data_IF_990218162172
#
_entry.id   IF_990218162172
#
_cell.length_a   1.000
_cell.length_b   1.000
_cell.length_c   1.000
_cell.angle_alpha   90.00
_cell.angle_beta   90.00
_cell.angle_gamma   90.00
#
_symmetry.space_group_name_H-M   'P 1'
#
loop_
_entity.id
_entity.type
_entity.pdbx_description
1 polymer ?
#
# COMPACT_ATOMS: atom_id res chain seq x y z
N UNK A 1 0.52 63.34 29.56
CA UNK A 1 -0.50 62.66 29.62
C UNK A 1 -1.02 61.63 29.14
N UNK A 2 -1.40 61.80 27.75
CA UNK A 2 -1.86 61.17 26.67
C UNK A 2 -1.49 59.92 25.80
N UNK A 3 0.21 60.33 26.05
CA UNK A 3 0.93 58.87 25.24
C UNK A 3 1.40 57.71 26.16
N UNK A 4 0.89 57.75 27.47
CA UNK A 4 1.30 57.01 28.46
C UNK A 4 0.25 55.73 28.10
N UNK A 5 -1.48 55.84 28.09
CA UNK A 5 -2.32 55.33 28.30
C UNK A 5 -2.57 55.02 27.12
N UNK A 6 -1.91 54.99 25.25
CA UNK A 6 -1.87 54.72 24.41
C UNK A 6 -0.64 53.39 24.17
N UNK A 7 0.25 53.90 24.77
CA UNK A 7 1.01 52.36 24.96
C UNK A 7 1.00 51.24 25.39
N UNK A 8 -0.07 51.52 27.09
CA UNK A 8 -0.82 50.65 27.89
C UNK A 8 -2.16 50.22 26.66
N UNK A 9 -2.47 50.77 26.38
CA UNK A 9 -4.21 50.37 25.65
C UNK A 9 -3.24 49.69 24.35
N UNK A 10 -2.87 50.10 23.84
CA UNK A 10 -1.67 48.60 22.57
C UNK A 10 -1.21 47.74 23.05
N UNK A 11 -0.57 47.69 24.32
CA UNK A 11 0.23 46.51 25.08
C UNK A 11 -0.88 45.64 25.67
N UNK A 12 -1.63 46.40 26.12
CA UNK A 12 -3.09 45.34 26.65
C UNK A 12 -3.99 44.92 25.51
N UNK A 13 -3.98 45.52 24.64
CA UNK A 13 -5.12 44.79 23.58
C UNK A 13 -3.97 43.80 22.35
N UNK A 14 -3.06 44.47 22.27
CA UNK A 14 -2.06 43.53 21.37
C UNK A 14 -1.63 41.70 22.15
N UNK A 15 -2.22 41.84 23.12
CA UNK A 15 -1.58 40.31 23.91
C UNK A 15 -2.41 39.48 23.93
N UNK A 16 -3.59 39.60 24.04
CA UNK A 16 -4.78 38.44 23.91
C UNK A 16 -5.59 37.81 22.21
N UNK A 17 -5.62 39.04 21.52
CA UNK A 17 -6.40 38.96 20.31
C UNK A 17 -5.33 38.22 19.29
N UNK A 18 -3.72 38.82 19.44
CA UNK A 18 -2.81 38.19 18.69
C UNK A 18 -2.34 36.20 19.28
N UNK A 19 -2.70 36.40 20.76
CA UNK A 19 -2.50 34.94 21.78
C UNK A 19 -3.30 34.01 20.81
N UNK A 20 -4.84 34.65 20.91
CA UNK A 20 -5.79 33.74 20.17
C UNK A 20 -5.57 33.40 18.76
N UNK A 21 -5.30 34.62 17.95
CA UNK A 21 -4.97 34.28 16.83
C UNK A 21 -4.07 33.35 16.39
N UNK A 22 -3.12 33.21 16.86
CA UNK A 22 -1.58 32.30 16.92
C UNK A 22 -2.02 30.33 17.50
N UNK A 23 -2.72 30.70 18.65
CA UNK A 23 -3.79 29.84 19.12
C UNK A 23 -4.23 28.98 17.80
N UNK A 24 -4.97 29.79 17.20
CA UNK A 24 -5.68 29.21 16.43
C UNK A 24 -5.04 28.64 15.35
N UNK A 25 -4.34 29.75 14.93
CA UNK A 25 -3.58 29.14 13.61
C UNK A 25 -2.58 27.78 14.03
N UNK A 26 -1.82 27.82 15.39
CA UNK A 26 -1.31 26.45 16.00
C UNK A 26 -2.88 25.47 15.66
N UNK A 27 -3.42 25.48 16.31
CA UNK A 27 -4.65 24.17 16.46
C UNK A 27 -4.92 24.03 14.46
N UNK A 28 -5.20 24.82 13.72
CA UNK A 28 -5.07 24.38 12.17
C UNK A 28 -4.03 23.88 11.77
N UNK A 29 -2.79 24.14 12.34
CA UNK A 29 -1.62 23.72 11.63
C UNK A 29 -1.52 22.04 12.03
N UNK A 30 -1.81 21.85 13.51
CA UNK A 30 -1.71 20.82 14.49
C UNK A 30 -2.98 20.14 13.90
N UNK A 31 -3.86 20.55 13.03
CA UNK A 31 -4.68 18.89 12.86
C UNK A 31 -4.63 18.95 11.24
N UNK A 32 -4.27 20.20 10.46
CA UNK A 32 -3.60 19.45 9.21
C UNK A 32 -2.57 18.36 9.58
N UNK A 33 -1.42 18.49 10.15
CA UNK A 33 -0.66 17.41 10.67
C UNK A 33 -1.04 16.16 11.47
N UNK A 34 -2.04 16.51 11.97
CA UNK A 34 -2.66 14.93 12.45
C UNK A 34 -3.07 14.22 11.13
N UNK A 35 -4.27 15.27 10.69
CA UNK A 35 -5.01 14.86 9.50
C UNK A 35 -3.94 13.65 8.42
N UNK A 36 -2.86 14.54 8.10
CA UNK A 36 -1.49 14.08 6.74
C UNK A 36 -0.92 12.86 7.50
N UNK A 37 -0.90 12.84 8.67
CA UNK A 37 -0.17 11.45 9.32
C UNK A 37 -1.36 10.27 9.23
N UNK A 38 -2.34 10.88 9.71
CA UNK A 38 -3.43 9.71 9.98
C UNK A 38 -3.40 8.99 8.28
N UNK A 39 -3.75 9.61 7.12
CA UNK A 39 -3.67 9.01 5.70
C UNK A 39 -2.73 8.70 5.36
N UNK A 40 -1.14 8.90 5.36
CA UNK A 40 -0.01 8.27 5.51
C UNK A 40 0.20 6.83 6.17
N UNK A 41 -0.52 6.69 7.21
CA UNK A 41 -0.56 5.92 8.02
C UNK A 41 -1.59 4.86 7.28
N UNK A 42 -2.66 5.28 6.86
CA UNK A 42 -3.58 4.42 6.04
C UNK A 42 -2.92 4.01 4.86
N UNK A 43 -2.51 4.64 3.95
CA UNK A 43 -1.87 4.42 3.09
C UNK A 43 -0.69 3.52 2.95
N UNK A 44 -0.12 3.64 4.07
CA UNK A 44 0.75 2.50 4.89
C UNK A 44 -0.07 1.16 4.75
N UNK A 45 -0.78 0.80 5.86
CA UNK A 45 -1.38 0.05 6.09
C UNK A 45 -1.92 -0.62 4.76
N UNK A 46 -2.59 0.47 3.86
CA UNK A 46 -3.42 -0.37 2.83
C UNK A 46 -1.79 -1.21 1.83
N UNK A 47 -1.07 -0.40 1.98
CA UNK A 47 0.24 -1.10 0.96
C UNK A 47 0.79 -2.30 1.24
N UNK A 48 0.57 -2.51 2.94
CA UNK A 48 1.21 -3.69 3.82
C UNK A 48 0.56 -5.14 3.85
N UNK A 49 -1.28 -4.42 3.35
CA UNK A 49 -2.04 -5.65 3.04
C UNK A 49 -1.66 -6.16 1.29
N UNK A 50 -1.45 -5.20 0.78
CA UNK A 50 -1.40 -5.34 -0.41
C UNK A 50 -0.06 -6.48 -0.11
N UNK A 51 1.26 -6.02 -0.11
CA UNK A 51 2.11 -6.86 0.39
C UNK A 51 1.83 -8.43 0.99
N UNK A 52 1.34 -8.49 2.43
CA UNK A 52 1.16 -9.53 3.28
C UNK A 52 0.14 -10.61 2.09
N UNK A 53 -0.60 -10.08 1.10
CA UNK A 53 -1.81 -10.93 0.28
C UNK A 53 -0.81 -11.07 -0.51
N UNK A 54 -0.34 -10.97 -1.12
CA UNK A 54 1.14 -11.51 -2.32
C UNK A 54 1.50 -12.51 -1.68
N UNK A 55 2.74 -12.02 -0.48
CA UNK A 55 3.58 -12.91 0.39
C UNK A 55 2.57 -14.22 0.74
N UNK A 56 1.24 -14.11 0.91
CA UNK A 56 0.59 -15.58 1.45
C UNK A 56 0.27 -16.21 -0.02
N UNK A 57 -0.07 -15.66 -1.27
CA UNK A 57 -0.47 -15.75 -2.34
C UNK A 57 0.90 -16.80 -2.90
N UNK A 58 2.21 -16.61 -2.90
CA UNK A 58 3.32 -17.22 -3.04
C UNK A 58 3.57 -18.26 -2.23
N UNK A 59 3.16 -18.20 -0.74
CA UNK A 59 3.48 -18.91 0.10
C UNK A 59 2.57 -20.19 -0.21
N UNK A 60 1.04 -19.92 -0.90
CA UNK A 60 -0.16 -21.37 -0.97
C UNK A 60 0.23 -21.53 -2.21
N UNK A 61 0.84 -21.06 -2.99
CA UNK A 61 1.04 -20.99 -4.83
C UNK A 61 2.20 -22.38 -4.47
N UNK A 62 2.96 -21.78 -3.64
CA UNK A 62 3.96 -23.02 -3.67
C UNK A 62 4.03 -24.61 -2.51
N UNK A 63 2.82 -24.30 -1.86
CA UNK A 63 2.16 -25.53 -1.15
C UNK A 63 1.23 -26.39 -1.83
N UNK A 64 0.93 -25.57 -3.25
CA UNK A 64 -0.25 -25.89 -4.00
C UNK A 64 0.49 -26.64 -5.30
N UNK A 65 1.98 -26.48 -5.68
CA UNK A 65 3.30 -26.77 -6.41
C UNK A 65 3.09 -28.51 -5.55
N UNK A 66 3.59 -28.03 -4.34
CA UNK A 66 4.03 -29.60 -3.62
C UNK A 66 3.33 -30.37 -3.12
N UNK A 67 2.10 -30.07 -3.33
CA UNK A 67 0.99 -31.18 -2.74
C UNK A 67 1.07 -32.55 -3.78
N UNK A 68 0.73 -33.32 -3.43
CA UNK A 68 0.90 -34.79 -3.75
C UNK A 68 0.06 -35.01 -5.39
N UNK A 69 0.49 -35.99 -6.44
CA UNK A 69 -0.33 -35.59 -7.46
C UNK A 69 -1.35 -36.44 -7.41
N UNK A 70 -2.50 -36.61 -6.89
CA UNK A 70 -3.62 -36.76 -6.85
C UNK A 70 -4.72 -35.81 -6.07
N UNK A 71 -4.15 -34.61 -5.08
CA UNK A 71 -4.56 -33.93 -4.55
C UNK A 71 -4.68 -32.52 -5.48
N UNK A 72 -4.02 -32.71 -6.44
CA UNK A 72 -4.04 -31.70 -7.64
C UNK A 72 -5.00 -31.77 -8.76
N UNK A 73 -6.06 -32.28 -8.82
CA UNK A 73 -7.45 -32.27 -8.96
C UNK A 73 -8.81 -31.02 -8.72
N UNK A 74 -7.90 -30.02 -7.91
CA UNK A 74 -8.80 -29.06 -7.94
C UNK A 74 -7.69 -28.04 -8.20
N UNK A 75 -6.65 -27.92 -9.37
CA UNK A 75 -6.62 -26.87 -10.12
C UNK A 75 -7.41 -25.98 -10.55
N UNK A 76 -9.09 -26.30 -10.85
CA UNK A 76 -10.14 -25.19 -11.45
C UNK A 76 -10.37 -24.15 -9.59
N UNK A 77 -10.39 -24.53 -8.77
CA UNK A 77 -10.55 -24.38 -7.32
C UNK A 77 -9.14 -23.67 -7.39
N UNK A 78 -8.15 -24.24 -7.46
CA UNK A 78 -7.06 -23.17 -7.00
C UNK A 78 -6.59 -22.08 -8.02
N UNK A 79 -7.25 -22.02 -9.57
CA UNK A 79 -7.68 -20.75 -10.11
C UNK A 79 -8.31 -20.11 -9.85
N UNK A 80 -9.42 -19.65 -9.25
CA UNK A 80 -10.69 -19.12 -8.99
C UNK A 80 -10.34 -18.83 -7.63
N UNK A 81 -9.40 -19.29 -6.61
CA UNK A 81 -9.02 -18.55 -5.21
C UNK A 81 -8.03 -17.37 -5.69
N UNK A 82 -7.21 -17.93 -6.58
CA UNK A 82 -5.79 -16.78 -7.01
C UNK A 82 -6.58 -15.57 -7.87
N UNK A 83 -7.84 -16.08 -8.52
CA UNK A 83 -8.43 -14.73 -9.04
C UNK A 83 -9.24 -13.87 -8.19
N UNK A 84 -9.66 -14.38 -7.00
CA UNK A 84 -10.26 -13.58 -6.36
C UNK A 84 -9.72 -12.94 -5.14
N UNK A 85 -8.58 -13.17 -4.99
CA UNK A 85 -7.11 -12.56 -4.17
C UNK A 85 -6.81 -11.23 -5.45
N UNK A 86 -6.49 -11.76 -6.43
CA UNK A 86 -6.30 -10.50 -7.12
C UNK A 86 -7.04 -9.70 -7.42
N UNK A 87 -8.58 -9.96 -7.65
CA UNK A 87 -9.50 -9.00 -7.35
C UNK A 87 -9.72 -7.89 -6.30
N UNK A 88 -8.95 -8.77 -5.31
CA UNK A 88 -8.94 -7.92 -4.34
C UNK A 88 -7.65 -6.89 -3.86
N UNK A 89 -6.67 -7.20 -4.57
CA UNK A 89 -5.03 -6.82 -4.77
C UNK A 89 -5.85 -5.49 -5.52
N UNK A 90 -6.80 -5.73 -6.82
CA UNK A 90 -7.04 -4.14 -7.47
C UNK A 90 -7.87 -3.61 -6.54
N UNK A 91 -8.79 -3.65 -6.35
CA UNK A 91 -9.95 -3.27 -5.74
C UNK A 91 -8.97 -2.39 -4.58
N UNK A 92 -7.98 -2.78 -3.78
CA UNK A 92 -7.28 -1.98 -2.79
C UNK A 92 -6.07 -0.97 -3.25
N UNK A 93 -5.71 -1.60 -4.73
CA UNK A 93 -4.98 -0.55 -5.58
C UNK A 93 -5.86 0.66 -6.12
N UNK A 94 -6.82 0.31 -6.53
CA UNK A 94 -7.67 1.72 -6.45
C UNK A 94 -8.05 2.23 -5.55
N UNK A 95 -8.40 2.02 -4.67
CA UNK A 95 -8.31 3.25 -3.47
C UNK A 95 -6.87 4.01 -3.21
N UNK A 96 -6.09 2.85 -3.07
CA UNK A 96 -4.52 3.40 -3.21
C UNK A 96 -4.65 4.74 -4.54
N UNK A 97 -4.83 4.56 -5.60
CA UNK A 97 -4.85 5.57 -6.90
C UNK A 97 -5.74 6.39 -6.62
N UNK A 98 -6.77 6.68 -5.80
CA UNK A 98 -7.81 7.11 -6.06
C UNK A 98 -8.12 8.63 -4.97
N UNK A 99 -7.58 7.82 -3.90
CA UNK A 99 -7.75 8.45 -2.53
C UNK A 99 -6.30 9.02 -1.83
N UNK A 100 -5.51 8.02 -2.31
CA UNK A 100 -3.71 8.42 -2.14
C UNK A 100 -2.89 8.66 -2.99
N UNK A 101 -3.54 8.68 -4.25
CA UNK A 101 -2.33 9.20 -5.75
C UNK A 101 -1.19 8.19 -5.14
N UNK A 102 -1.25 7.00 -4.86
CA UNK A 102 -0.50 6.16 -4.97
C UNK A 102 -0.83 4.96 -6.56
N UNK A 103 -0.48 4.85 -7.11
CA UNK A 103 -0.34 3.68 -8.43
C UNK A 103 0.43 2.62 -8.06
N UNK A 104 -0.29 1.60 -8.28
CA UNK A 104 0.31 0.18 -8.05
C UNK A 104 0.29 -0.55 -9.58
N UNK A 105 1.69 -0.34 -10.32
CA UNK A 105 1.73 -0.92 -12.00
C UNK A 105 0.33 -2.04 -12.42
N UNK A 106 0.08 -1.85 -13.21
CA UNK A 106 -0.69 -3.09 -13.81
C UNK A 106 0.20 -4.32 -14.11
N UNK A 107 1.27 -4.34 -14.63
CA UNK A 107 2.26 -5.17 -14.83
C UNK A 107 2.74 -6.01 -13.32
N UNK A 108 1.78 -5.52 -12.66
CA UNK A 108 1.84 -6.65 -10.99
C UNK A 108 1.51 -7.34 -10.88
N UNK A 109 -0.03 -6.76 -11.35
CA UNK A 109 -1.12 -8.04 -11.13
C UNK A 109 -1.28 -9.00 -12.36
N UNK A 110 -0.41 -8.12 -13.79
CA UNK A 110 -0.59 -9.29 -14.67
C UNK A 110 0.93 -10.37 -14.09
N UNK A 111 1.78 -9.99 -13.96
CA UNK A 111 2.92 -10.92 -13.41
C UNK A 111 2.31 -11.71 -12.18
N UNK A 112 1.53 -11.51 -10.96
CA UNK A 112 0.80 -11.90 -10.55
C UNK A 112 0.23 -13.04 -10.89
N UNK A 113 -0.83 -12.70 -11.77
CA UNK A 113 -2.17 -13.75 -12.52
C UNK A 113 -0.84 -14.47 -13.45
N UNK A 114 -0.28 -14.61 -14.10
CA UNK A 114 0.96 -15.60 -14.33
C UNK A 114 1.37 -16.50 -13.84
N UNK A 115 2.13 -16.13 -13.21
CA UNK A 115 2.73 -16.52 -12.19
C UNK A 115 2.12 -17.97 -11.60
N UNK A 116 1.02 -17.43 -11.04
CA UNK A 116 -0.12 -18.19 -10.03
C UNK A 116 -1.19 -19.35 -11.03
N UNK A 117 -1.45 -18.96 -12.17
CA UNK A 117 -2.59 -18.98 -12.95
C UNK A 117 -1.93 -20.36 -14.19
N UNK A 118 -0.91 -19.24 -14.81
CA UNK A 118 -0.63 -20.00 -16.33
C UNK A 118 0.51 -21.57 -15.89
N UNK A 119 1.22 -21.06 -14.82
CA UNK A 119 2.24 -22.12 -14.45
C UNK A 119 1.57 -23.66 -13.98
N UNK A 120 0.36 -23.51 -13.70
CA UNK A 120 -0.62 -24.31 -12.66
C UNK A 120 -1.55 -25.30 -13.73
N UNK A 121 -1.47 -24.98 -15.57
CA UNK A 121 -2.27 -25.34 -16.37
C UNK A 121 -0.88 -26.66 -16.59
N UNK A 122 -0.08 -26.73 -17.06
CA UNK A 122 1.39 -27.93 -17.51
C UNK A 122 1.65 -28.51 -16.50
N UNK A 123 1.44 -28.11 -14.88
CA UNK A 123 1.87 -28.64 -13.70
C UNK A 123 1.85 -30.16 -13.54
N UNK A 124 1.10 -30.48 -13.87
CA UNK A 124 0.67 -32.15 -13.80
C UNK A 124 1.80 -32.83 -14.49
N UNK A 125 2.22 -32.48 -15.58
CA UNK A 125 3.32 -33.28 -15.84
C UNK A 125 4.57 -33.27 -15.20
N UNK A 126 5.08 -32.43 -14.88
CA UNK A 126 6.39 -31.89 -14.15
C UNK A 126 6.86 -33.02 -12.94
N UNK A 127 7.93 -33.04 -13.39
CA UNK A 127 8.81 -33.53 -12.24
C UNK A 127 9.06 -32.87 -10.86
N UNK A 128 9.28 -33.74 -10.11
CA UNK A 128 9.97 -32.90 -8.77
C UNK A 128 10.89 -31.88 -8.82
N UNK A 129 11.92 -31.86 -9.71
CA UNK A 129 12.71 -30.87 -10.01
C UNK A 129 12.36 -30.03 -10.60
N UNK A 130 11.31 -29.83 -11.92
CA UNK A 130 10.66 -29.53 -12.61
C UNK A 130 9.54 -28.48 -11.27
N UNK A 131 9.54 -28.81 -10.47
CA UNK A 131 8.27 -28.44 -9.48
C UNK A 131 9.20 -27.51 -8.90
N UNK A 132 10.57 -27.77 -8.67
CA UNK A 132 11.41 -27.00 -7.61
C UNK A 132 11.47 -25.85 -8.31
N UNK A 133 11.71 -25.97 -9.46
CA UNK A 133 12.05 -24.87 -10.21
C UNK A 133 11.33 -23.76 -10.75
N UNK A 134 9.99 -23.99 -10.32
CA UNK A 134 8.95 -23.56 -10.94
C UNK A 134 8.70 -22.81 -9.55
N UNK A 135 8.76 -23.16 -8.42
CA UNK A 135 8.50 -22.38 -7.12
C UNK A 135 9.91 -21.64 -6.98
N UNK A 136 10.88 -21.62 -7.54
CA UNK A 136 11.98 -20.26 -7.96
C UNK A 136 11.33 -19.32 -8.63
N UNK A 137 11.44 -19.81 -9.55
CA UNK A 137 10.78 -18.48 -10.64
C UNK A 137 9.69 -18.14 -10.15
N UNK A 138 8.66 -18.15 -9.67
CA UNK A 138 7.38 -17.69 -8.93
C UNK A 138 7.59 -16.90 -7.90
N UNK A 139 8.65 -17.11 -7.05
CA UNK A 139 9.50 -17.01 -5.74
C UNK A 139 10.18 -15.65 -6.46
N UNK A 140 11.53 -15.56 -7.43
CA UNK A 140 12.10 -14.54 -7.90
C UNK A 140 11.16 -13.34 -8.89
N UNK A 141 9.53 -13.85 -9.28
CA UNK A 141 8.89 -13.06 -9.90
C UNK A 141 8.41 -12.32 -8.73
N UNK A 142 7.61 -12.93 -8.00
CA UNK A 142 6.61 -12.25 -6.93
C UNK A 142 8.21 -11.23 -6.19
N UNK A 143 9.18 -11.77 -5.96
CA UNK A 143 10.17 -10.79 -5.03
C UNK A 143 10.20 -9.41 -5.82
N UNK A 144 10.41 -9.80 -7.27
CA UNK A 144 10.67 -8.53 -8.09
C UNK A 144 9.52 -7.60 -7.98
N UNK A 145 8.45 -8.18 -8.20
CA UNK A 145 7.30 -7.26 -8.04
C UNK A 145 6.62 -6.64 -6.74
N UNK A 146 7.41 -6.78 -5.55
CA UNK A 146 7.76 -6.91 -4.15
C UNK A 146 8.42 -5.29 -4.27
N UNK A 147 9.69 -5.76 -4.79
CA UNK A 147 10.32 -4.86 -4.82
C UNK A 147 10.20 -3.61 -5.50
N UNK A 148 9.13 -3.34 -6.26
CA UNK A 148 8.36 -2.15 -7.07
C UNK A 148 7.36 -1.74 -6.07
N UNK A 149 7.08 -2.45 -5.06
CA UNK A 149 5.96 -1.83 -3.91
C UNK A 149 6.87 -1.15 -2.95
N UNK A 150 8.02 -1.07 -2.32
CA UNK A 150 9.15 -0.33 -1.65
C UNK A 150 9.09 1.06 -1.97
N UNK A 151 9.23 1.52 -3.38
CA UNK A 151 9.23 2.52 -4.32
C UNK A 151 7.87 3.43 -3.69
N UNK A 152 6.72 2.75 -3.83
CA UNK A 152 5.25 3.71 -3.43
C UNK A 152 5.33 3.75 -2.24
N UNK A 153 5.80 3.61 -1.10
CA UNK A 153 5.52 4.06 0.63
C UNK A 153 5.98 5.35 0.64
N UNK A 154 4.89 6.05 1.50
CA UNK A 154 5.17 7.51 1.73
C UNK A 154 5.60 7.66 2.56
N UNK A 155 7.10 8.45 1.58
CA UNK A 155 8.20 9.48 2.48
C UNK A 155 7.25 10.88 3.11
N UNK A 156 7.90 11.63 3.91
CA UNK A 156 7.22 12.60 4.26
C UNK A 156 7.67 13.88 2.67
N UNK A 157 8.55 13.85 2.12
CA UNK A 157 8.56 14.46 1.17
C UNK A 157 7.68 13.91 -0.36
N UNK A 158 7.72 12.63 -0.49
CA UNK A 158 7.07 12.73 -1.55
C UNK A 158 5.23 12.81 -1.19
N UNK A 159 5.08 12.79 0.30
CA UNK A 159 3.79 13.18 0.46
C UNK A 159 3.22 14.40 0.65
N UNK A 160 3.82 15.48 0.64
CA UNK A 160 3.46 17.18 0.45
C UNK A 160 3.47 17.13 -1.01
N UNK A 161 4.53 16.65 -1.78
CA UNK A 161 4.30 16.80 -3.37
C UNK A 161 2.91 16.11 -3.64
N UNK A 162 2.95 15.16 -3.63
CA UNK A 162 1.60 14.58 -3.61
C UNK A 162 0.07 15.67 -3.16
N UNK A 163 -0.01 16.18 -2.37
CA UNK A 163 -0.88 16.88 -1.79
C UNK A 163 -1.34 18.64 -2.38
N UNK A 164 -0.44 18.91 -3.71
CA UNK A 164 0.22 19.78 -4.42
C UNK A 164 -0.14 19.45 -5.66
N UNK A 165 -0.30 18.46 -5.74
CA UNK A 165 -0.73 17.87 -7.32
C UNK A 165 -2.28 18.20 -7.41
#
# INVERSE_FOLDING_TARGET
>A
MALKDFAEIVTVVVSPGLTLLAAAIGWVIIINDSRSTAQRTEATELLNLVVDTTVNLNRRGASFLLENKEHRTNHRAWVSSVSVDIASLRARAEILKNIYKIEIPDDFFFTLRRAFTLNAEEFHSYDPDQVSQQIQIQTSHVSKSLSSLYGLYPSKKAWYARRLA
#
